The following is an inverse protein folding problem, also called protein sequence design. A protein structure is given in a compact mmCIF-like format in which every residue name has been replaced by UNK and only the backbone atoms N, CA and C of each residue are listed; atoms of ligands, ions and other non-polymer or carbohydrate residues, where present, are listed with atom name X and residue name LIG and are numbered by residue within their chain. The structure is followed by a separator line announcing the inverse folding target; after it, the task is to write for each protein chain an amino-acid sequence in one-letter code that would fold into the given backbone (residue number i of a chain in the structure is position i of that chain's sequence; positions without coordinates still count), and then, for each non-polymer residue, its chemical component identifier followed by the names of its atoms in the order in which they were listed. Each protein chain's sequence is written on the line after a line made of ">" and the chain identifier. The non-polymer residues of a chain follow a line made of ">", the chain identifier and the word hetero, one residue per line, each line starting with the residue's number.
data_IF_173706215657
#
_entry.id   IF_173706215657
#
_cell.length_a   1.000
_cell.length_b   1.000
_cell.length_c   1.000
_cell.angle_alpha   90.00
_cell.angle_beta   90.00
_cell.angle_gamma   90.00
#
_symmetry.space_group_name_H-M   'P 1'
#
loop_
_entity.id
_entity.type
_entity.pdbx_description
1 polymer ?
#
# COMPACT_ATOMS: atom_id res chain seq x y z
N UNK A 1 -2.97 19.83 4.98
CA UNK A 1 -2.99 19.05 3.13
C UNK A 1 -3.62 17.66 3.30
N UNK A 2 -4.48 17.67 2.18
CA UNK A 2 -5.40 16.57 2.25
C UNK A 2 -4.76 15.36 1.21
N UNK A 3 -4.75 14.37 1.38
CA UNK A 3 -3.70 12.90 0.96
C UNK A 3 -4.52 13.11 -0.40
N UNK A 4 -6.00 12.74 -0.55
CA UNK A 4 -6.79 12.35 -1.52
C UNK A 4 -6.72 13.99 -2.96
N UNK A 5 -6.81 15.06 -2.24
CA UNK A 5 -6.14 16.38 -2.84
C UNK A 5 -5.12 16.03 -3.81
N UNK A 6 -4.18 15.63 -3.14
CA UNK A 6 -2.50 15.21 -3.45
C UNK A 6 -2.98 14.18 -4.50
N UNK A 7 -3.33 13.33 -4.23
CA UNK A 7 -3.56 12.07 -5.27
C UNK A 7 -4.40 12.68 -6.58
N UNK A 8 -5.48 13.67 -6.50
CA UNK A 8 -5.80 14.24 -7.46
C UNK A 8 -5.11 15.15 -8.27
N UNK A 9 -3.95 15.58 -7.86
CA UNK A 9 -3.07 15.95 -8.40
C UNK A 9 -1.81 15.26 -9.17
N UNK A 10 -1.70 14.48 -8.77
CA UNK A 10 -0.85 13.41 -9.33
C UNK A 10 -1.45 12.36 -10.64
N UNK A 11 0.02 12.48 -11.58
CA UNK A 11 -0.18 11.27 -12.75
C UNK A 11 -0.66 9.93 -12.12
N UNK A 12 -2.17 8.93 -12.96
CA UNK A 12 -2.38 7.76 -12.13
C UNK A 12 -1.31 6.91 -11.89
N UNK A 13 -0.19 7.10 -12.88
CA UNK A 13 0.70 6.25 -12.57
C UNK A 13 1.63 6.31 -10.82
N UNK A 14 2.21 7.42 -11.20
CA UNK A 14 2.24 8.30 -10.10
C UNK A 14 1.83 7.95 -8.51
N UNK A 15 0.39 8.14 -8.61
CA UNK A 15 -0.15 7.58 -7.79
C UNK A 15 -0.65 6.01 -7.29
N UNK A 16 -0.16 5.38 -8.47
CA UNK A 16 -0.22 3.53 -8.28
C UNK A 16 0.98 3.66 -7.63
N UNK A 17 2.16 3.91 -8.19
CA UNK A 17 4.17 3.63 -7.25
C UNK A 17 3.52 3.95 -5.68
N UNK A 18 2.71 5.08 -5.06
CA UNK A 18 2.58 5.04 -3.81
C UNK A 18 1.86 4.40 -3.46
N UNK A 19 1.07 3.19 -3.88
CA UNK A 19 0.07 2.01 -3.61
C UNK A 19 0.85 0.68 -3.43
N UNK A 20 2.01 0.73 -4.44
CA UNK A 20 2.81 -0.06 -4.99
C UNK A 20 3.95 -0.57 -3.83
N UNK A 21 4.53 1.04 -3.25
CA UNK A 21 5.39 1.13 -2.41
C UNK A 21 4.70 0.61 -0.88
N UNK A 22 3.44 0.77 -0.59
CA UNK A 22 2.75 0.79 1.02
C UNK A 22 2.62 -0.93 0.88
N UNK A 23 2.37 -1.27 -0.54
CA UNK A 23 1.87 -3.03 -0.25
C UNK A 23 3.73 -3.60 -0.09
N UNK A 24 4.51 -3.34 -1.27
CA UNK A 24 5.68 -4.01 -1.29
C UNK A 24 6.74 -3.47 0.19
N UNK A 25 6.05 -2.41 1.00
CA UNK A 25 7.21 -2.51 2.44
C UNK A 25 8.22 -1.28 1.85
N UNK A 26 8.62 -0.65 0.81
CA UNK A 26 9.65 0.10 -0.10
C UNK A 26 9.24 0.95 0.78
N UNK A 27 10.40 2.17 1.55
CA UNK A 27 10.34 2.99 2.57
C UNK A 27 9.82 3.64 1.49
N UNK A 28 8.99 4.79 2.05
CA UNK A 28 8.65 6.18 1.74
C UNK A 28 8.82 7.30 2.06
N UNK A 29 9.45 7.84 1.35
CA UNK A 29 10.40 9.45 2.06
C UNK A 29 9.12 10.45 1.43
N UNK A 30 8.65 11.17 2.36
CA UNK A 30 7.95 12.52 2.13
C UNK A 30 8.29 13.93 2.71
N UNK A 31 8.87 14.66 1.38
CA UNK A 31 9.68 15.77 1.52
C UNK A 31 8.64 17.07 1.02
N UNK A 32 9.12 18.32 2.03
CA UNK A 32 8.02 19.15 1.79
C UNK A 32 8.47 20.42 2.73
N UNK A 33 7.56 21.82 2.18
CA UNK A 33 8.23 22.71 3.32
C UNK A 33 7.83 23.20 4.58
N UNK A 34 6.27 22.72 5.06
CA UNK A 34 5.69 22.43 5.91
C UNK A 34 5.53 21.32 6.64
N UNK A 35 6.52 21.26 7.98
CA UNK A 35 6.24 19.94 8.44
C UNK A 35 5.22 19.86 9.01
N UNK A 36 3.91 20.12 9.24
CA UNK A 36 2.74 19.76 9.87
C UNK A 36 1.98 19.17 8.56
N UNK A 37 1.83 19.79 7.01
CA UNK A 37 1.60 19.12 6.46
C UNK A 37 1.84 17.86 5.81
N UNK A 38 3.00 17.52 6.31
CA UNK A 38 4.03 16.21 5.66
C UNK A 38 3.63 15.19 6.38
N UNK A 39 3.48 15.50 8.62
CA UNK A 39 2.80 14.86 9.18
C UNK A 39 1.77 14.27 9.45
N UNK A 40 0.46 15.06 8.73
CA UNK A 40 -0.39 14.87 8.25
C UNK A 40 -0.71 13.68 6.86
N UNK A 41 -0.27 13.96 6.17
CA UNK A 41 0.43 12.72 5.22
C UNK A 41 0.94 11.73 5.20
N UNK A 42 1.80 11.72 6.15
CA UNK A 42 2.08 10.32 6.61
C UNK A 42 1.22 9.36 7.54
N UNK A 43 0.47 10.08 8.40
CA UNK A 43 -0.56 9.99 8.64
C UNK A 43 -1.85 8.98 7.84
N UNK A 44 -2.08 9.80 7.16
CA UNK A 44 -2.79 9.56 5.87
C UNK A 44 -3.07 8.39 5.07
N UNK A 45 -1.09 8.15 5.06
CA UNK A 45 -0.86 6.79 4.42
C UNK A 45 -0.46 6.12 5.31
N UNK A 46 -0.38 6.06 6.55
CA UNK A 46 -0.67 4.83 7.58
C UNK A 46 -1.51 4.26 7.61
N UNK A 47 -2.97 4.70 7.46
CA UNK A 47 -3.84 4.47 7.76
C UNK A 47 -4.20 3.69 6.63
N UNK A 48 -3.52 3.66 5.31
CA UNK A 48 -4.39 2.96 3.89
C UNK A 48 -3.56 1.38 4.95
N UNK A 49 -2.42 1.17 5.03
CA UNK A 49 -1.89 -0.52 5.28
C UNK A 49 -2.11 -0.83 6.66
N UNK A 50 -3.70 -0.28 7.12
CA UNK A 50 -3.95 -0.85 8.89
C UNK A 50 -3.79 -2.71 9.14
N UNK A 51 -3.66 -3.58 7.96
CA UNK A 51 -3.37 -4.31 8.09
C UNK A 51 -1.86 -4.71 8.68
N UNK A 52 -1.25 -3.81 8.85
CA UNK A 52 0.19 -3.84 9.43
C UNK A 52 -0.24 -2.96 10.45
N UNK A 53 0.77 -3.63 11.56
CA UNK A 53 1.05 -3.15 12.97
C UNK A 53 1.33 -1.62 12.91
N UNK A 54 1.12 -0.55 12.85
CA UNK A 54 1.78 0.91 13.33
C UNK A 54 2.72 0.61 14.51
N UNK A 55 4.02 1.38 14.11
CA UNK A 55 4.94 2.02 15.22
C UNK A 55 5.45 3.12 14.79
N UNK A 56 5.63 4.18 15.78
CA UNK A 56 6.20 4.77 15.38
C UNK A 56 7.50 5.74 16.20
N UNK A 57 8.33 6.01 15.06
CA UNK A 57 9.92 6.38 15.94
C UNK A 57 9.87 7.19 17.06
N UNK A 58 10.38 7.12 18.23
CA UNK A 58 10.56 8.18 19.35
C UNK A 58 9.48 8.54 19.97
N UNK A 59 7.93 7.37 20.08
CA UNK A 59 6.94 7.05 20.75
C UNK A 59 7.29 6.13 21.31
N UNK A 60 7.19 4.96 20.24
CA UNK A 60 6.92 3.19 20.47
C UNK A 60 8.34 2.57 20.40
N UNK A 61 9.58 3.19 20.14
CA UNK A 61 10.68 2.73 20.27
C UNK A 61 11.89 3.77 19.86
N UNK A 62 13.13 3.84 20.25
CA UNK A 62 14.13 4.89 20.07
C UNK A 62 15.30 4.17 19.42
N UNK A 63 15.61 2.55 19.80
CA UNK A 63 16.95 2.15 19.65
C UNK A 63 16.80 1.46 18.75
N UNK A 64 18.40 1.14 18.14
CA UNK A 64 18.78 -0.29 17.01
C UNK A 64 18.12 -1.75 17.26
N UNK A 65 18.40 -1.55 18.33
CA UNK A 65 18.47 -3.17 18.91
C UNK A 65 16.82 -3.52 19.29
N UNK A 66 15.56 -2.24 19.50
CA UNK A 66 13.98 -2.38 19.53
C UNK A 66 13.48 -2.60 18.23
N UNK A 67 14.23 -1.94 17.46
CA UNK A 67 13.71 -2.29 15.95
C UNK A 67 13.98 -3.36 15.61
N UNK A 68 15.64 -4.15 15.70
CA UNK A 68 15.87 -4.79 15.14
C UNK A 68 14.97 -6.32 15.58
N UNK A 69 14.59 -6.19 17.48
CA UNK A 69 13.64 -7.17 17.69
C UNK A 69 12.22 -7.18 17.05
N UNK A 70 12.18 -6.22 16.55
CA UNK A 70 10.17 -6.01 15.90
C UNK A 70 10.53 -7.04 14.81
N UNK A 71 11.18 -6.63 14.01
CA UNK A 71 11.58 -7.18 12.65
C UNK A 71 11.88 -8.53 12.76
N UNK A 72 12.46 -9.13 13.82
CA UNK A 72 13.44 -11.14 13.87
C UNK A 72 11.79 -11.23 14.50
N UNK A 73 10.84 -10.60 15.50
CA UNK A 73 9.98 -11.52 15.60
C UNK A 73 8.91 -11.87 14.34
N UNK A 74 9.10 -10.80 13.32
CA UNK A 74 8.44 -10.89 12.41
C UNK A 74 8.98 -12.20 11.67
N UNK A 75 10.06 -12.80 11.46
CA UNK A 75 10.16 -13.48 11.23
C UNK A 75 10.14 -15.25 11.47
N UNK A 76 9.63 -15.13 13.15
CA UNK A 76 9.56 -16.40 13.62
C UNK A 76 8.03 -16.58 13.78
N UNK A 77 7.46 -15.84 13.67
CA UNK A 77 6.09 -16.14 13.91
C UNK A 77 5.26 -15.48 12.50
N UNK A 78 4.73 -15.95 11.10
CA UNK A 78 4.20 -15.81 10.37
C UNK A 78 2.54 -15.13 10.17
N UNK A 79 2.12 -15.89 11.60
CA UNK A 79 1.15 -15.42 12.20
C UNK A 79 1.06 -13.99 12.38
N UNK A 80 2.10 -13.33 13.13
CA UNK A 80 2.57 -12.11 13.71
C UNK A 80 1.97 -10.66 12.27
N UNK A 81 1.46 -9.81 13.46
CA UNK A 81 1.11 -8.50 12.32
C UNK A 81 2.65 -8.15 12.13
N UNK A 82 3.02 -8.11 10.61
CA UNK A 82 4.10 -7.47 10.26
C UNK A 82 3.65 -5.66 10.43
N UNK A 83 5.18 -5.31 10.83
CA UNK A 83 5.24 -4.06 11.22
C UNK A 83 5.07 -2.93 10.29
N UNK A 84 4.92 -1.54 10.05
CA UNK A 84 5.15 -0.48 9.71
C UNK A 84 5.58 0.60 10.05
N UNK A 85 6.76 1.44 10.10
CA UNK A 85 7.25 2.16 10.83
C UNK A 85 6.59 3.71 10.29
N UNK A 86 6.13 4.74 10.78
CA UNK A 86 5.92 5.85 10.55
C UNK A 86 7.07 6.72 11.20
N UNK A 87 8.10 7.77 10.72
CA UNK A 87 8.45 8.12 11.45
C UNK A 87 8.00 10.07 11.14
N UNK A 88 8.11 11.08 12.39
CA UNK A 88 7.77 12.26 11.82
C UNK A 88 8.68 12.98 11.07
N UNK A 89 8.48 14.61 10.78
CA UNK A 89 9.30 15.12 10.34
C UNK A 89 10.90 15.91 11.34
N UNK A 90 10.20 15.79 12.79
CA UNK A 90 10.99 16.31 13.59
C UNK A 90 11.97 15.41 14.28
N UNK A 91 11.81 13.87 14.07
CA UNK A 91 13.09 13.03 14.11
C UNK A 91 13.92 12.20 13.07
N UNK A 92 13.49 12.68 11.83
CA UNK A 92 14.07 12.32 10.57
C UNK A 92 15.27 12.25 10.39
N UNK A 93 15.84 13.33 10.99
CA UNK A 93 17.21 13.59 10.82
C UNK A 93 18.36 12.57 11.56
N UNK A 94 17.15 12.19 12.73
CA UNK A 94 17.88 10.75 13.64
C UNK A 94 18.15 9.57 13.29
N UNK A 95 16.45 9.51 12.76
CA UNK A 95 16.36 7.97 12.31
C UNK A 95 17.42 7.67 11.10
N UNK A 96 17.67 8.80 10.56
CA UNK A 96 18.79 8.23 9.11
C UNK A 96 20.01 8.37 9.52
N UNK A 97 20.43 8.73 10.40
CA UNK A 97 21.67 9.04 11.37
C UNK A 97 21.99 7.39 11.75
N UNK A 98 21.04 7.49 12.62
CA UNK A 98 20.94 6.30 13.46
C UNK A 98 20.57 4.23 12.93
N UNK A 99 20.11 4.48 11.91
CA UNK A 99 19.73 3.22 11.02
C UNK A 99 19.94 3.02 9.88
N UNK A 100 20.83 1.67 9.86
CA UNK A 100 20.92 1.51 8.14
C UNK A 100 19.90 0.15 7.43
N UNK A 101 18.33 0.25 7.69
CA UNK A 101 17.63 -0.59 7.32
C UNK A 101 16.47 0.21 7.14
N UNK A 102 15.59 0.33 6.54
CA UNK A 102 14.34 1.14 6.72
C UNK A 102 12.96 0.35 5.96
N UNK A 103 12.94 -1.38 6.79
CA UNK A 103 11.77 -1.96 6.12
C UNK A 103 10.14 -1.39 6.10
N UNK A 104 9.48 -1.06 5.69
CA UNK A 104 8.71 -0.30 5.35
C UNK A 104 8.12 0.73 6.40
N UNK A 105 9.70 1.70 5.94
CA UNK A 105 9.29 3.17 6.76
C UNK A 105 8.59 4.16 6.07
N UNK A 106 7.89 4.71 6.65
CA UNK A 106 7.32 6.03 5.95
C UNK A 106 7.91 7.10 6.72
N UNK A 107 9.30 8.18 6.20
CA UNK A 107 9.60 8.87 6.60
C UNK A 107 9.23 10.47 6.00
N UNK A 108 8.88 11.41 7.42
CA UNK A 108 8.53 12.90 6.79
C UNK A 108 10.12 13.92 6.69
N UNK A 109 10.20 14.43 6.17
CA UNK A 109 11.74 15.22 5.71
C UNK A 109 10.93 16.82 5.55
N UNK A 110 11.26 17.91 6.75
CA UNK A 110 11.51 19.04 5.96
C UNK A 110 12.62 19.35 5.40
N UNK A 111 12.15 19.92 4.10
CA UNK A 111 12.85 20.73 3.01
C UNK A 111 13.33 22.51 3.78
N UNK A 112 14.14 22.83 4.19
CA UNK A 112 14.67 23.95 5.10
C UNK A 112 15.06 24.59 3.07
N UNK A 113 14.76 25.92 2.94
CA UNK A 113 14.87 26.39 1.97
C UNK A 113 16.53 26.56 0.95
N UNK A 114 17.17 25.97 1.45
CA UNK A 114 18.57 25.34 0.51
C UNK A 114 18.02 24.32 -0.23
N UNK A 115 18.56 24.60 -1.76
CA UNK A 115 18.08 23.90 -3.29
C UNK A 115 19.06 22.84 -3.12
N UNK A 116 20.06 22.94 -2.56
CA UNK A 116 21.61 21.76 -2.29
C UNK A 116 21.04 20.90 -1.16
N UNK A 117 19.73 21.15 -0.61
CA UNK A 117 19.49 20.01 0.59
C UNK A 117 18.92 18.86 -0.09
N UNK A 118 18.18 19.28 -0.77
CA UNK A 118 17.46 17.78 -1.92
C UNK A 118 18.25 16.70 -2.74
N UNK A 119 19.25 17.20 -3.32
CA UNK A 119 20.34 16.48 -3.86
C UNK A 119 21.16 15.69 -2.83
N UNK A 120 22.06 16.22 -1.57
CA UNK A 120 22.40 15.35 -0.39
C UNK A 120 21.61 14.96 0.16
N UNK A 121 20.05 14.79 0.12
CA UNK A 121 19.63 13.96 1.33
C UNK A 121 18.97 12.59 -0.22
N UNK A 122 18.64 12.82 -1.40
CA UNK A 122 19.10 11.38 -2.14
C UNK A 122 19.98 10.69 -1.93
N UNK A 123 21.41 11.87 -2.39
CA UNK A 123 22.72 10.51 -1.86
C UNK A 123 22.71 10.24 -0.98
N UNK A 124 22.20 11.10 0.16
CA UNK A 124 22.65 10.00 1.36
C UNK A 124 21.56 8.92 1.69
N UNK A 125 20.39 8.61 1.13
CA UNK A 125 19.49 7.80 0.85
C UNK A 125 19.63 6.99 0.19
N UNK A 126 20.97 6.66 -1.28
CA UNK A 126 21.31 5.88 -2.21
C UNK A 126 22.29 4.94 -1.17
N UNK A 127 23.21 5.86 -0.46
CA UNK A 127 23.72 4.85 0.72
C UNK A 127 23.34 4.04 1.54
N UNK A 128 21.89 4.30 2.33
CA UNK A 128 21.21 3.60 3.06
C UNK A 128 20.16 2.21 2.79
N UNK A 129 19.51 2.94 1.11
CA UNK A 129 18.63 2.27 1.24
C UNK A 129 18.60 1.76 -0.37
N UNK A 130 18.67 0.61 -1.05
CA UNK A 130 18.64 -0.04 -2.28
C UNK A 130 17.79 0.66 -3.25
N UNK A 131 16.32 0.40 -2.37
CA UNK A 131 15.08 1.25 -3.18
C UNK A 131 14.16 2.00 -2.26
N UNK A 132 13.68 2.99 -2.76
CA UNK A 132 12.69 4.19 -1.96
C UNK A 132 11.75 4.73 -2.80
N UNK A 133 10.91 5.10 -2.37
CA UNK A 133 9.81 6.18 -2.88
C UNK A 133 9.98 7.18 -2.65
N UNK A 134 10.03 8.46 -3.35
CA UNK A 134 10.23 9.73 -2.61
C UNK A 134 8.82 10.71 -3.71
N UNK A 135 8.16 11.32 -2.81
CA UNK A 135 6.93 12.31 -2.71
C UNK A 135 7.46 13.43 -2.12
N UNK A 136 7.36 14.39 -2.96
CA UNK A 136 8.01 15.46 -2.85
C UNK A 136 6.63 16.69 -2.81
N UNK A 137 6.04 17.51 -2.28
CA UNK A 137 4.69 18.06 -1.58
C UNK A 137 5.50 19.18 -1.99
N UNK A 138 5.31 20.20 -2.76
CA UNK A 138 5.32 21.38 -3.68
C UNK A 138 3.94 22.15 -3.54
N UNK A 139 4.20 23.25 -3.59
CA UNK A 139 2.86 24.82 -3.94
C UNK A 139 2.41 24.16 -5.14
N UNK A 140 3.48 24.31 -6.50
CA UNK A 140 2.87 24.61 -7.66
C UNK A 140 2.55 23.23 -7.94
N UNK A 141 3.45 21.66 -7.84
CA UNK A 141 3.86 20.64 -8.14
C UNK A 141 3.88 19.40 -7.30
N UNK A 142 3.19 18.90 -7.19
CA UNK A 142 3.51 17.62 -6.53
C UNK A 142 4.32 16.53 -7.11
N UNK A 143 5.55 15.83 -7.02
CA UNK A 143 6.26 14.69 -7.75
C UNK A 143 6.77 13.63 -7.10
N UNK A 144 6.24 12.43 -7.58
CA UNK A 144 6.61 11.00 -7.19
C UNK A 144 7.82 10.78 -7.98
N UNK A 145 9.14 9.75 -7.28
CA UNK A 145 9.81 9.02 -7.73
C UNK A 145 10.31 8.21 -6.90
N UNK A 146 10.40 6.87 -7.76
CA UNK A 146 10.41 5.53 -7.62
C UNK A 146 12.06 5.53 -7.74
N UNK A 147 13.30 5.17 -6.56
CA UNK A 147 14.86 4.77 -6.80
C UNK A 147 14.55 3.92 -6.57
N UNK A 148 15.88 3.27 -7.41
CA UNK A 148 16.33 1.51 -6.96
C UNK A 148 15.85 0.64 -7.77
N UNK A 149 14.31 0.75 -8.04
CA UNK A 149 13.70 -0.03 -9.01
C UNK A 149 13.48 0.30 -10.57
N UNK A 150 13.28 -0.53 -11.31
CA UNK A 150 13.09 -0.02 -12.35
C UNK A 150 11.91 -0.08 -13.09
N UNK A 151 11.25 0.66 -13.50
CA UNK A 151 9.49 1.00 -13.98
C UNK A 151 9.23 0.22 -14.83
N UNK A 152 9.98 -0.23 -15.41
CA UNK A 152 9.61 -1.28 -16.89
C UNK A 152 9.33 -2.79 -16.21
N UNK A 153 10.12 -2.94 -14.89
CA UNK A 153 10.02 -3.91 -14.16
C UNK A 153 8.48 -4.96 -13.42
N UNK A 154 7.68 -3.13 -13.30
CA UNK A 154 6.66 -3.43 -12.25
C UNK A 154 5.28 -3.36 -13.03
N UNK A 155 4.87 -4.54 -12.64
CA UNK A 155 3.18 -4.34 -13.28
C UNK A 155 2.43 -3.28 -12.16
N UNK A 156 2.30 -2.21 -12.56
CA UNK A 156 0.48 -1.20 -11.12
C UNK A 156 -0.46 -1.82 -11.45
N UNK A 157 -0.65 -2.87 -12.75
CA UNK A 157 -2.35 -3.56 -13.23
C UNK A 157 -3.65 -3.32 -11.89
N UNK A 158 -3.05 -3.84 -10.95
CA UNK A 158 -3.60 -3.98 -9.54
C UNK A 158 -4.04 -2.84 -8.64
N UNK A 159 -3.03 -1.84 -8.94
CA UNK A 159 -2.53 -0.36 -8.19
C UNK A 159 -2.98 0.19 -8.94
N UNK A 160 -3.71 0.30 -10.36
CA UNK A 160 -4.49 1.35 -11.02
C UNK A 160 -5.43 1.00 -11.03
N UNK A 161 -6.33 -0.29 -10.84
CA UNK A 161 -7.88 -0.67 -10.66
C UNK A 161 -8.48 -0.29 -9.42
N UNK A 162 -7.37 0.32 -8.20
CA UNK A 162 -7.38 0.85 -7.22
C UNK A 162 -7.97 1.96 -7.49
N UNK A 163 -7.58 2.35 -7.99
CA UNK A 163 -6.93 4.33 -8.34
C UNK A 163 -8.98 4.23 -9.40
N UNK A 164 -8.91 3.25 -10.25
CA UNK A 164 -10.44 3.69 -11.00
C UNK A 164 -11.55 3.31 -10.04
N UNK A 165 -11.32 2.39 -9.12
CA UNK A 165 -12.76 2.09 -8.30
C UNK A 165 -13.17 3.14 -7.18
N UNK A 166 -11.71 3.92 -6.78
CA UNK A 166 -11.88 4.77 -5.86
C UNK A 166 -12.81 5.53 -6.84
N UNK A 167 -12.57 6.25 -8.14
CA UNK A 167 -13.50 7.86 -8.27
C UNK A 167 -14.53 7.32 -9.18
N UNK A 168 -14.40 6.13 -9.74
CA UNK A 168 -16.12 5.07 -10.03
C UNK A 168 -17.27 5.59 -8.95
N UNK A 169 -16.51 4.60 -8.09
CA UNK A 169 -17.47 4.04 -6.73
C UNK A 169 -17.90 5.47 -5.88
N UNK A 170 -16.77 5.96 -5.88
CA UNK A 170 -16.94 7.48 -4.76
C UNK A 170 -18.08 8.77 -5.81
N UNK A 171 -17.90 8.71 -7.08
CA UNK A 171 -18.91 9.76 -7.90
C UNK A 171 -19.85 9.00 -7.95
N UNK A 172 -20.66 7.49 -8.18
CA UNK A 172 -21.66 6.87 -8.36
C UNK A 172 -22.50 7.31 -6.57
N UNK A 173 -21.90 6.51 -5.62
CA UNK A 173 -22.08 6.96 -4.31
C UNK A 173 -22.52 8.43 -4.20
N UNK A 174 -21.89 9.34 -4.10
CA UNK A 174 -22.25 10.91 -4.21
C UNK A 174 -23.22 11.06 -4.94
N UNK A 175 -22.96 10.64 -6.08
CA UNK A 175 -24.08 11.60 -6.98
C UNK A 175 -25.82 10.88 -6.39
N UNK A 176 -25.64 9.49 -6.01
CA UNK A 176 -27.05 8.78 -5.30
C UNK A 176 -27.59 9.78 -4.02
N UNK A 177 -26.43 9.84 -2.77
CA UNK A 177 -26.75 10.54 -2.33
C UNK A 177 -27.18 12.17 -2.47
N UNK A 178 -26.16 12.77 -2.84
CA UNK A 178 -27.04 14.21 -3.54
C UNK A 178 -28.52 13.99 -3.97
N UNK A 179 -28.65 12.95 -5.06
CA UNK A 179 -30.09 12.73 -5.32
C UNK A 179 -31.43 12.43 -4.70
N UNK A 180 -30.63 11.71 -3.88
CA UNK A 180 -31.79 11.24 -2.59
C UNK A 180 -31.95 12.59 -1.66
N UNK A 181 -31.33 13.61 -1.21
CA UNK A 181 -31.25 14.78 -0.38
C UNK A 181 -32.17 15.63 -1.25
N UNK A 182 -31.85 15.72 -2.57
CA UNK A 182 -32.66 16.79 -3.87
C UNK A 182 -33.93 16.83 -3.67
N UNK A 183 -34.33 14.99 -3.84
CA UNK A 183 -35.90 14.68 -3.91
C UNK A 183 -36.27 14.93 -2.57
N UNK A 184 -35.55 14.72 -1.72
CA UNK A 184 -36.36 15.11 0.06
C UNK A 184 -36.20 16.86 0.50
N UNK A 185 -35.26 17.82 0.00
CA UNK A 185 -35.42 19.32 0.35
C UNK A 185 -36.22 19.46 -1.08
N UNK A 186 -36.65 19.36 -1.73
CA UNK A 186 -37.76 19.76 -2.70
C UNK A 186 -39.10 20.44 -2.31
N UNK A 187 -39.45 20.39 -0.91
CA UNK A 187 -40.34 20.43 -0.37
C UNK A 187 -40.40 21.64 0.28
N UNK A 188 -39.22 22.59 0.67
CA UNK A 188 -39.07 23.29 1.76
C UNK A 188 -38.67 24.49 0.67
N UNK A 189 -38.66 25.68 1.20
CA UNK A 189 -38.08 27.16 0.45
C UNK A 189 -36.81 27.26 1.04
N UNK A 190 -35.92 26.33 0.64
CA UNK A 190 -34.76 26.66 1.49
C UNK A 190 -33.83 27.53 0.97
N UNK A 191 -33.10 28.37 1.91
CA UNK A 191 -32.31 29.29 1.27
C UNK A 191 -31.23 28.26 0.24
N UNK A 192 -30.59 29.08 -1.16
CA UNK A 192 -29.44 28.37 -1.81
C UNK A 192 -28.39 28.38 -1.18
N UNK A 193 -27.75 29.21 -0.17
CA UNK A 193 -26.66 28.78 0.52
C UNK A 193 -26.63 28.07 1.68
N UNK A 194 -27.42 27.83 2.37
CA UNK A 194 -27.97 26.81 3.11
C UNK A 194 -27.90 25.13 2.90
N UNK A 195 -28.36 25.60 1.19
CA UNK A 195 -28.49 24.35 0.74
C UNK A 195 -27.21 23.80 0.07
N UNK A 196 -26.53 24.79 -0.51
CA UNK A 196 -25.08 24.31 -1.13
C UNK A 196 -24.11 24.43 0.25
N UNK A 197 -24.14 24.20 1.54
CA UNK A 197 -23.61 23.94 2.77
C UNK A 197 -24.07 22.32 3.07
N UNK A 198 -25.36 21.83 3.01
CA UNK A 198 -26.26 21.13 3.04
C UNK A 198 -25.77 19.72 2.27
N UNK A 199 -25.40 20.36 1.24
CA UNK A 199 -24.90 19.34 0.12
C UNK A 199 -23.03 19.45 -0.34
N UNK A 200 -22.88 19.76 0.44
CA UNK A 200 -21.33 19.84 0.75
C UNK A 200 -20.85 18.51 0.74
N UNK A 201 -20.45 17.62 0.62
CA UNK A 201 -20.07 16.38 0.72
C UNK A 201 -18.38 16.04 0.42
N UNK A 202 -17.37 16.84 0.49
CA UNK A 202 -16.16 16.93 0.69
C UNK A 202 -15.41 16.03 1.69
N UNK A 203 -16.05 16.21 2.95
CA UNK A 203 -15.37 15.26 3.62
C UNK A 203 -15.96 14.01 3.60
N UNK A 204 -17.52 13.46 3.41
CA UNK A 204 -17.95 12.31 3.09
C UNK A 204 -17.46 11.90 1.47
N UNK A 205 -16.46 12.33 0.97
CA UNK A 205 -15.96 12.18 -0.54
C UNK A 205 -14.91 11.24 0.36
N UNK A 206 -14.19 12.30 1.29
CA UNK A 206 -12.80 12.02 1.14
C UNK A 206 -12.71 10.42 2.04
N UNK A 207 -13.88 10.64 3.31
CA UNK A 207 -13.57 9.23 4.07
C UNK A 207 -14.26 7.74 2.66
N UNK A 208 -14.96 7.98 2.32
CA UNK A 208 -15.37 7.47 1.26
C UNK A 208 -14.36 6.46 0.46
N UNK A 209 -13.35 7.37 -0.26
CA UNK A 209 -11.93 7.23 -1.10
C UNK A 209 -11.34 6.27 -0.29
N UNK A 210 -10.69 6.86 1.11
CA UNK A 210 -10.17 5.82 2.13
C UNK A 210 -10.39 4.63 2.55
N UNK A 211 -11.82 4.33 2.54
CA UNK A 211 -12.24 3.30 2.70
C UNK A 211 -12.59 2.19 1.92
N UNK A 212 -12.56 2.74 0.67
CA UNK A 212 -12.31 1.91 -0.75
C UNK A 212 -11.11 1.26 -0.95
N UNK A 213 -10.14 2.59 -0.67
CA UNK A 213 -8.91 1.81 -0.90
C UNK A 213 -8.45 0.64 0.55
N UNK A 214 -8.50 1.22 1.59
CA UNK A 214 -8.02 0.27 2.68
C UNK A 214 -9.12 -1.23 2.23
N UNK A 215 -10.07 -1.23 1.82
CA UNK A 215 -10.93 -2.49 1.45
C UNK A 215 -10.05 -3.48 0.80
N UNK A 216 -10.05 -2.74 -0.56
CA UNK A 216 -9.04 -3.09 -1.73
C UNK A 216 -7.83 -3.99 -1.05
N UNK A 217 -6.81 -3.06 -0.45
CA UNK A 217 -5.60 -3.15 0.07
C UNK A 217 -6.14 -4.73 0.87
N UNK A 218 -6.58 -4.48 1.82
CA UNK A 218 -6.94 -5.75 2.73
C UNK A 218 -7.45 -6.77 2.05
N UNK A 219 -8.40 -6.52 0.95
CA UNK A 219 -8.33 -8.02 0.33
C UNK A 219 -7.70 -8.61 -0.39
N UNK A 220 -6.90 -7.49 -0.89
CA UNK A 220 -5.26 -8.17 -1.90
C UNK A 220 -4.06 -9.05 -0.53
N UNK A 221 -3.91 -8.12 0.53
CA UNK A 221 -3.59 -9.08 1.52
C UNK A 221 -3.96 -10.05 1.94
N UNK A 222 -5.16 -10.45 2.06
CA UNK A 222 -5.95 -11.28 3.02
C UNK A 222 -5.70 -12.49 1.94
N UNK A 223 -6.18 -12.03 0.20
CA UNK A 223 -5.88 -13.26 -0.81
C UNK A 223 -4.71 -13.57 -0.58
N UNK A 224 -3.60 -13.01 -0.56
CA UNK A 224 -1.91 -13.27 -0.91
C UNK A 224 -1.61 -13.94 0.50
N UNK A 225 -2.75 -13.60 1.57
CA UNK A 225 -1.73 -14.65 2.94
C UNK A 225 -2.52 -15.94 2.80
N UNK A 226 -3.37 -16.01 2.30
CA UNK A 226 -3.94 -17.39 2.28
C UNK A 226 -3.61 -18.07 1.12
N UNK A 227 -3.13 -17.74 -0.18
CA UNK A 227 -1.57 -17.93 -0.92
C UNK A 227 -0.90 -18.90 -0.09
N UNK A 228 -0.25 -17.52 0.60
CA UNK A 228 0.79 -17.94 1.45
C UNK A 228 0.89 -19.26 1.90
N UNK A 229 -0.40 -19.39 3.00
CA UNK A 229 -0.29 -20.60 3.79
C UNK A 229 -0.25 -22.04 3.00
N UNK A 230 -1.31 -21.50 1.57
CA UNK A 230 -1.35 -23.18 0.89
C UNK A 230 -0.17 -23.63 0.45
N UNK A 231 0.87 -22.55 -0.04
CA UNK A 231 2.08 -22.57 -0.69
C UNK A 231 3.18 -23.06 0.60
N UNK A 232 3.55 -22.39 1.71
CA UNK A 232 3.96 -22.86 2.47
C UNK A 232 3.41 -24.57 2.74
N UNK A 233 2.32 -24.60 2.76
CA UNK A 233 1.75 -26.63 2.80
C UNK A 233 2.41 -27.38 1.60
N UNK A 234 2.25 -27.05 0.94
CA UNK A 234 2.56 -27.93 -1.03
C UNK A 234 4.47 -27.89 -0.65
N UNK A 235 4.66 -26.32 0.07
CA UNK A 235 6.41 -26.69 -0.39
C UNK A 235 6.94 -27.36 1.01
N UNK A 236 6.01 -27.94 2.38
CA UNK A 236 6.37 -28.73 3.07
C UNK A 236 6.19 -30.39 2.70
N UNK A 237 5.24 -30.61 1.82
CA UNK A 237 4.84 -31.73 1.03
C UNK A 237 6.00 -32.26 0.08
N UNK A 238 6.56 -31.18 -0.49
CA UNK A 238 8.02 -31.31 -1.54
C UNK A 238 9.08 -31.69 -0.90
N UNK A 239 9.45 -31.01 0.66
CA UNK A 239 10.13 -31.25 1.56
C UNK A 239 10.51 -32.59 1.95
N UNK A 240 9.28 -33.20 1.98
CA UNK A 240 9.31 -34.94 2.62
C UNK A 240 9.85 -35.46 1.20
N UNK A 241 9.64 -35.29 -0.08
CA UNK A 241 9.52 -36.08 -1.53
C UNK A 241 7.97 -36.19 -2.31
N UNK A 242 7.39 -35.59 -1.49
CA UNK A 242 5.72 -35.78 -1.97
C UNK A 242 5.81 -34.58 -3.24
N UNK A 243 6.38 -34.90 -4.37
CA UNK A 243 6.05 -34.02 -5.43
C UNK A 243 4.42 -33.05 -5.84
N UNK A 244 4.02 -31.76 -5.14
CA UNK A 244 3.30 -31.24 -5.14
C UNK A 244 2.97 -29.82 -5.97
N UNK A 245 2.49 -29.65 -7.03
CA UNK A 245 2.24 -28.25 -7.68
C UNK A 245 0.65 -28.64 -7.60
N UNK A 246 0.30 -26.52 -8.10
CA UNK A 246 -0.62 -26.15 -8.14
C UNK A 246 -0.77 -25.61 -9.14
N UNK A 247 -1.87 -25.49 -10.10
CA UNK A 247 -1.69 -24.63 -11.10
C UNK A 247 -2.52 -23.56 -10.49
N UNK A 248 -2.28 -22.42 -11.62
CA UNK A 248 -2.67 -21.27 -10.84
C UNK A 248 -4.55 -20.67 -10.94
N UNK A 249 -4.71 -21.03 -12.04
CA UNK A 249 -6.24 -21.30 -12.06
C UNK A 249 -6.68 -21.51 -10.46
N UNK A 250 -6.20 -23.35 -10.43
CA UNK A 250 -7.14 -23.61 -8.70
C UNK A 250 -6.80 -22.96 -7.86
N UNK A 251 -5.01 -22.13 -7.77
CA UNK A 251 -4.72 -21.10 -6.98
C UNK A 251 -5.73 -20.02 -6.92
N UNK A 252 -6.17 -19.15 -7.86
CA UNK A 252 -6.55 -17.99 -7.66
C UNK A 252 -8.12 -18.47 -7.36
N UNK A 253 -8.79 -19.54 -8.04
CA UNK A 253 -10.80 -19.78 -7.31
C UNK A 253 -10.18 -20.20 -5.52
N UNK A 254 -9.13 -20.87 -5.40
CA UNK A 254 -9.04 -21.00 -3.68
C UNK A 254 -8.81 -19.91 -2.87
N UNK A 255 -7.84 -18.82 -3.18
CA UNK A 255 -8.38 -18.00 -2.48
C UNK A 255 -8.85 -16.79 -2.78
N UNK A 256 -9.92 -17.43 -3.54
CA UNK A 256 -11.64 -16.45 -4.38
C UNK A 256 -10.58 -14.77 -4.75
N UNK A 257 -9.90 -14.35 -5.40
CA UNK A 257 -8.75 -13.19 -5.79
C UNK A 257 -8.71 -13.36 -7.28
N UNK A 258 -9.29 -12.49 -7.98
CA UNK A 258 -8.89 -12.75 -9.64
C UNK A 258 -8.41 -10.79 -10.14
N UNK A 259 -8.39 -9.94 -9.07
CA UNK A 259 -7.79 -8.78 -9.65
C UNK A 259 -6.26 -8.69 -9.42
N UNK A 260 -5.68 -9.59 -9.34
CA UNK A 260 -3.94 -9.86 -9.90
C UNK A 260 -3.30 -10.80 -10.29
N UNK A 261 -2.67 -10.99 -10.91
CA UNK A 261 -2.47 -12.11 -11.78
C UNK A 261 -1.30 -12.78 -10.61
N UNK A 262 -0.95 -14.25 -10.51
CA UNK A 262 -0.23 -14.66 -9.74
C UNK A 262 1.22 -14.24 -9.28
N UNK A 263 1.92 -14.23 -10.54
CA UNK A 263 3.66 -13.37 -10.64
C UNK A 263 3.20 -12.07 -8.62
N UNK A 264 2.34 -11.29 -9.14
CA UNK A 264 2.40 -10.11 -8.35
C UNK A 264 1.65 -10.71 -6.82
N UNK A 265 1.06 -11.56 -7.11
CA UNK A 265 1.21 -12.44 -5.29
C UNK A 265 1.89 -12.62 -4.96
N UNK A 266 2.96 -13.79 -5.63
CA UNK A 266 3.90 -14.48 -5.32
C UNK A 266 4.95 -13.58 -4.91
N UNK A 267 5.41 -12.21 -5.76
CA UNK A 267 5.79 -10.99 -5.41
C UNK A 267 5.70 -10.49 -4.29
N UNK A 268 4.72 -10.36 -3.49
CA UNK A 268 3.99 -9.24 -2.41
C UNK A 268 4.76 -10.69 -1.53
N UNK A 269 4.10 -11.99 -1.57
CA UNK A 269 4.76 -12.87 -0.75
C UNK A 269 5.99 -12.92 0.00
N UNK A 270 6.84 -12.79 -1.21
CA UNK A 270 8.02 -12.81 -1.25
C UNK A 270 8.93 -11.29 -0.32
N UNK A 271 8.27 -10.14 -0.64
CA UNK A 271 7.76 -8.88 -0.15
C UNK A 271 7.52 -8.89 1.41
N UNK A 272 6.45 -9.68 1.53
CA UNK A 272 5.57 -9.70 3.25
C UNK A 272 6.29 -10.36 3.99
N UNK A 273 6.84 -11.71 3.44
CA UNK A 273 7.06 -12.35 4.07
C UNK A 273 8.62 -13.76 3.90
N UNK A 274 9.71 -12.93 2.49
CA UNK A 274 10.07 -13.65 2.63
C UNK A 274 10.45 -14.74 1.86
N UNK A 275 9.48 -15.25 1.37
CA UNK A 275 9.24 -16.78 1.09
C UNK A 275 9.10 -16.90 -0.51
N UNK A 276 9.98 -17.42 -1.24
CA UNK A 276 9.86 -17.71 -2.99
C UNK A 276 8.45 -18.76 -3.28
N UNK A 277 7.95 -19.26 -3.57
CA UNK A 277 7.01 -20.47 -4.72
C UNK A 277 7.02 -20.32 -6.15
N UNK A 278 7.65 -19.62 -6.60
CA UNK A 278 7.82 -19.62 -8.04
C UNK A 278 7.92 -21.38 -8.36
N UNK A 279 8.83 -21.86 -7.61
CA UNK A 279 9.37 -23.32 -8.00
C UNK A 279 7.46 -24.76 -7.26
N UNK A 280 7.04 -24.17 -6.57
CA UNK A 280 5.47 -24.99 -6.22
C UNK A 280 4.44 -24.27 -7.25
N UNK A 281 4.38 -23.84 -8.21
CA UNK A 281 3.36 -23.06 -9.20
C UNK A 281 3.98 -23.78 -10.47
N UNK A 282 2.77 -24.33 -11.46
CA UNK A 282 3.26 -24.84 -12.54
C UNK A 282 2.51 -23.77 -13.61
N UNK A 283 2.66 -22.88 -14.61
CA UNK A 283 1.77 -22.84 -15.65
C UNK A 283 1.54 -23.54 -16.79
N UNK A 284 0.33 -24.31 -16.53
CA UNK A 284 0.38 -25.65 -18.05
C UNK A 284 -1.23 -25.56 -17.44
N UNK A 285 -1.61 -25.97 -19.04
CA UNK A 285 -3.12 -26.21 -19.48
C UNK A 285 -3.53 -27.58 -18.72
N UNK A 286 -2.31 -28.57 -18.71
CA UNK A 286 -2.29 -30.33 -18.26
C UNK A 286 -2.65 -29.79 -16.90
N UNK A 287 -1.99 -29.41 -15.75
CA UNK A 287 -2.05 -29.37 -14.65
C UNK A 287 -3.58 -28.77 -14.07
N UNK A 288 -4.20 -27.22 -14.70
CA UNK A 288 -5.21 -26.99 -14.46
C UNK A 288 -6.37 -27.81 -14.50
N UNK A 289 -5.81 -28.51 -16.04
CA UNK A 289 -7.09 -29.32 -16.29
C UNK A 289 -7.12 -30.91 -15.45
N UNK A 290 -6.31 -30.81 -14.93
CA UNK A 290 -5.74 -32.26 -13.50
C UNK A 290 -6.52 -31.89 -12.33
N UNK A 291 -6.08 -30.84 -11.99
CA UNK A 291 -7.00 -30.04 -10.79
C UNK A 291 -8.15 -29.48 -11.02
N UNK A 292 -9.48 -29.31 -11.82
CA UNK A 292 -10.11 -28.88 -12.20
C UNK A 292 -11.23 -30.27 -12.08
N UNK A 293 -10.42 -31.53 -12.79
CA UNK A 293 -10.97 -32.87 -12.94
C UNK A 293 -11.62 -33.83 -11.34
N UNK A 294 -10.17 -33.14 -10.66
CA UNK A 294 -10.13 -33.68 -9.03
C UNK A 294 -10.94 -32.29 -8.00
N UNK A 295 -10.79 -31.52 -8.44
CA UNK A 295 -12.18 -30.60 -7.84
C UNK A 295 -13.39 -31.18 -8.05
N UNK A 296 -13.84 -31.29 -8.66
CA UNK A 296 -15.09 -31.94 -9.32
C UNK A 296 -15.65 -33.53 -8.53
N UNK A 297 -14.40 -34.01 -7.83
CA UNK A 297 -14.83 -35.43 -7.06
C UNK A 297 -15.01 -35.50 -5.43
N UNK A 298 -15.04 -33.98 -5.77
CA UNK A 298 -15.68 -33.71 -3.92
C UNK A 298 -16.52 -33.54 -3.91
#
# INVERSE_FOLDING_TARGET
>A
MNFFKILDTLKRQDAALIFYALLNRIPIIVCGKYSEDINNFLIELSELIHFRKEFVFYTDFISVSEYEDLIQNENIDYNSERAHIRCPCSVSLKALNRFNRFYSWIIGIELVQNVDSSFNIKKSLRKKMDAFLIINLNLDKNEVELEGINLKEIDLSLEQSFLQKISQDTEKSIAKMMRVLNEKTKIDDIDKDLMNTLLDFETEKKELKKNIIKSEMQKFFSASKRAFFILSRLNLLRSVEINTKIGNKTLLETIDYEEAPLERIISFINKEWNEDFFMVVENGKKINALDSMQSMWG
#
